data_IF_540718944274
#
_entry.id   IF_540718944274
#
_cell.length_a   1.000
_cell.length_b   1.000
_cell.length_c   1.000
_cell.angle_alpha   90.00
_cell.angle_beta   90.00
_cell.angle_gamma   90.00
#
_symmetry.space_group_name_H-M   'P 1'
#
loop_
_entity.id
_entity.type
_entity.pdbx_description
1 polymer ?
#
# COMPACT_ATOMS: atom_id res chain seq x y z
N UNK A 1 -16.98 -22.92 -0.73
CA UNK A 1 -15.93 -21.77 0.30
C UNK A 1 -16.12 -21.11 -0.36
N UNK A 2 -16.99 -20.94 -1.68
CA UNK A 2 -17.19 -19.79 -2.41
C UNK A 2 -17.93 -18.06 -1.95
N UNK A 3 -17.14 -17.27 -2.22
CA UNK A 3 -17.68 -15.59 -2.07
C UNK A 3 -17.85 -15.25 -0.80
N UNK A 4 -16.66 -15.33 0.08
CA UNK A 4 -16.62 -14.34 0.89
C UNK A 4 -14.87 -14.20 1.74
N UNK A 5 -14.06 -13.09 0.71
CA UNK A 5 -13.37 -12.61 1.81
C UNK A 5 -13.90 -11.23 2.24
N UNK A 6 -14.03 -10.85 3.32
CA UNK A 6 -15.11 -10.13 4.12
C UNK A 6 -15.71 -8.91 4.00
N UNK A 7 -16.41 -8.41 5.12
CA UNK A 7 -16.19 -6.96 5.39
C UNK A 7 -15.13 -6.08 5.96
N UNK A 8 -14.51 -4.96 5.39
CA UNK A 8 -13.90 -4.25 6.24
C UNK A 8 -12.93 -4.68 6.82
N UNK A 9 -13.67 -4.88 7.86
CA UNK A 9 -12.78 -5.34 9.36
C UNK A 9 -11.90 -6.32 8.90
N UNK A 10 -11.74 -7.40 8.26
CA UNK A 10 -11.63 -8.62 7.98
C UNK A 10 -10.80 -8.34 7.28
N UNK A 11 -10.19 -7.64 6.04
CA UNK A 11 -9.35 -7.44 5.30
C UNK A 11 -8.25 -6.37 6.46
N UNK A 12 -8.69 -5.71 7.32
CA UNK A 12 -7.76 -5.04 7.96
C UNK A 12 -7.22 -5.96 9.04
N UNK A 13 -7.72 -7.49 9.78
CA UNK A 13 -7.55 -8.27 10.08
C UNK A 13 -6.28 -9.00 9.28
N UNK A 14 -6.90 -9.38 8.40
CA UNK A 14 -5.92 -10.13 7.37
C UNK A 14 -4.50 -9.22 7.23
N UNK A 15 -4.36 -7.97 7.03
CA UNK A 15 -3.24 -7.24 7.22
C UNK A 15 -2.58 -7.58 8.15
N UNK A 16 -2.99 -7.35 9.38
CA UNK A 16 -2.51 -7.16 10.36
C UNK A 16 -1.93 -8.68 10.86
N UNK A 17 -2.72 -9.83 10.85
CA UNK A 17 -2.19 -11.57 10.20
C UNK A 17 -0.48 -11.22 9.82
N UNK A 18 -1.04 -11.11 8.43
CA UNK A 18 0.11 -11.03 7.52
C UNK A 18 1.93 -10.30 8.08
N UNK A 19 1.41 -8.80 8.42
CA UNK A 19 2.21 -8.09 8.97
C UNK A 19 3.34 -8.70 10.39
N UNK A 20 2.06 -9.37 11.22
CA UNK A 20 3.12 -9.97 12.67
C UNK A 20 3.70 -11.25 12.09
N UNK A 21 2.90 -11.87 11.32
CA UNK A 21 3.55 -13.14 10.65
C UNK A 21 4.80 -12.31 10.39
N UNK A 22 4.87 -11.63 9.23
CA UNK A 22 6.25 -11.20 8.35
C UNK A 22 7.36 -10.83 9.56
N UNK A 23 6.50 -9.87 10.42
CA UNK A 23 7.83 -9.38 11.29
C UNK A 23 8.38 -10.28 12.57
N UNK A 24 7.71 -11.42 12.69
CA UNK A 24 8.12 -12.57 13.67
C UNK A 24 8.92 -13.85 13.21
N UNK A 25 8.71 -13.89 11.66
CA UNK A 25 9.50 -15.18 11.48
C UNK A 25 10.52 -14.73 11.14
N UNK A 26 12.08 -15.82 10.73
CA UNK A 26 13.41 -15.63 10.85
C UNK A 26 13.33 -14.45 9.62
N UNK A 27 14.80 -13.70 10.05
CA UNK A 27 15.65 -13.16 8.32
C UNK A 27 16.29 -14.16 8.01
N UNK A 28 17.05 -14.15 6.68
CA UNK A 28 18.00 -14.80 5.85
C UNK A 28 19.26 -14.79 6.64
N UNK A 29 19.71 -15.68 7.11
CA UNK A 29 21.55 -15.76 7.01
C UNK A 29 22.04 -14.69 5.97
N UNK A 30 23.13 -14.68 6.67
CA UNK A 30 23.89 -13.88 5.42
C UNK A 30 24.90 -14.91 4.80
N UNK A 31 24.73 -15.11 3.47
CA UNK A 31 25.17 -15.33 2.74
C UNK A 31 24.72 -16.77 1.61
N UNK A 32 23.73 -16.81 2.34
CA UNK A 32 22.63 -17.76 1.45
C UNK A 32 21.91 -17.17 0.24
N UNK A 33 22.02 -17.83 -0.77
CA UNK A 33 21.69 -16.88 -2.01
C UNK A 33 20.29 -16.77 -2.30
N UNK A 34 19.44 -17.23 -1.74
CA UNK A 34 18.27 -16.60 -1.73
C UNK A 34 17.70 -15.69 -1.33
N UNK A 35 16.69 -14.39 -2.07
CA UNK A 35 16.72 -13.38 -2.21
C UNK A 35 17.08 -12.16 -2.50
N UNK A 36 18.85 -12.52 -3.04
CA UNK A 36 19.55 -11.73 -4.24
C UNK A 36 18.63 -11.57 -5.25
N UNK A 37 19.21 -10.31 -6.01
CA UNK A 37 18.88 -9.91 -7.16
C UNK A 37 18.83 -10.52 -8.35
N UNK A 38 19.75 -12.01 -8.47
CA UNK A 38 19.98 -12.85 -9.44
C UNK A 38 18.67 -14.02 -8.82
N UNK A 39 18.41 -14.05 -7.97
CA UNK A 39 17.20 -15.16 -7.48
C UNK A 39 15.87 -14.75 -7.63
N UNK A 40 15.78 -13.46 -7.48
CA UNK A 40 14.75 -12.82 -7.53
C UNK A 40 14.61 -12.78 -9.33
N UNK A 41 15.53 -12.31 -10.14
CA UNK A 41 15.23 -12.27 -11.55
C UNK A 41 15.23 -13.46 -12.26
N UNK A 42 15.89 -14.47 -11.81
CA UNK A 42 15.79 -15.53 -12.99
C UNK A 42 14.48 -15.99 -12.92
N UNK A 43 13.81 -16.69 -11.85
CA UNK A 43 12.69 -17.11 -11.75
C UNK A 43 11.61 -16.24 -12.83
N UNK A 44 11.36 -15.06 -12.43
CA UNK A 44 10.73 -13.94 -13.13
C UNK A 44 10.80 -14.32 -14.85
N UNK A 45 11.79 -14.22 -15.18
CA UNK A 45 12.25 -14.70 -16.73
C UNK A 45 11.77 -15.80 -17.30
N UNK A 46 12.07 -16.55 -16.21
CA UNK A 46 11.58 -18.31 -16.69
C UNK A 46 9.87 -18.38 -16.43
N UNK A 47 9.95 -17.64 -15.65
CA UNK A 47 8.11 -17.79 -16.38
C UNK A 47 7.33 -17.29 -18.06
N UNK A 48 8.55 -16.73 -18.67
CA UNK A 48 8.38 -15.89 -19.82
C UNK A 48 8.53 -17.19 -20.61
N UNK A 49 9.67 -17.76 -20.71
CA UNK A 49 10.25 -18.93 -21.52
C UNK A 49 9.06 -20.37 -21.04
N UNK A 50 8.92 -20.60 -19.92
CA UNK A 50 7.71 -21.86 -19.93
C UNK A 50 6.49 -21.02 -20.75
N UNK A 51 5.54 -20.14 -20.28
CA UNK A 51 4.37 -19.72 -21.00
C UNK A 51 4.91 -20.04 -22.25
N UNK A 52 6.13 -19.64 -23.25
CA UNK A 52 5.99 -19.58 -24.97
C UNK A 52 6.19 -20.96 -24.90
N UNK A 53 6.37 -22.43 -24.26
CA UNK A 53 6.12 -23.46 -24.98
C UNK A 53 3.80 -23.52 -25.14
N UNK A 54 3.44 -22.78 -25.04
CA UNK A 54 2.37 -22.90 -25.01
C UNK A 54 2.17 -21.92 -26.98
N UNK A 55 1.47 -22.85 -27.63
CA UNK A 55 1.28 -22.36 -29.25
C UNK A 55 0.45 -21.40 -28.81
N UNK A 56 0.74 -19.80 -29.19
CA UNK A 56 -0.05 -18.76 -29.17
C UNK A 56 -0.29 -18.10 -30.95
N UNK A 57 -0.86 -17.19 -30.49
CA UNK A 57 -1.05 -16.21 -31.86
C UNK A 57 -0.26 -15.06 -31.83
N UNK A 58 0.46 -14.69 -32.79
CA UNK A 58 1.27 -13.88 -33.06
C UNK A 58 0.81 -12.55 -32.17
N UNK A 59 0.19 -12.12 -31.73
CA UNK A 59 -0.59 -10.95 -30.98
C UNK A 59 -0.17 -11.18 -29.51
N UNK A 60 -0.48 -12.48 -29.24
CA UNK A 60 0.06 -12.90 -27.43
C UNK A 60 1.51 -13.06 -27.85
N UNK A 61 1.86 -13.10 -28.36
CA UNK A 61 3.90 -13.27 -28.54
C UNK A 61 4.12 -11.94 -28.12
N UNK A 62 3.42 -10.79 -29.11
CA UNK A 62 4.21 -9.28 -28.81
C UNK A 62 3.84 -9.28 -26.90
N UNK A 63 2.29 -9.32 -26.69
CA UNK A 63 2.20 -8.91 -25.45
C UNK A 63 3.36 -9.63 -24.51
N UNK A 64 3.50 -10.90 -24.29
CA UNK A 64 4.62 -11.46 -23.64
C UNK A 64 5.58 -10.71 -23.73
N UNK A 65 6.17 -10.56 -25.18
CA UNK A 65 7.81 -9.66 -25.65
C UNK A 65 7.74 -8.42 -24.42
N UNK A 66 6.39 -7.45 -24.74
CA UNK A 66 5.95 -6.51 -24.16
C UNK A 66 6.34 -6.10 -21.85
N UNK A 67 5.93 -7.18 -22.01
CA UNK A 67 5.75 -7.35 -20.41
C UNK A 67 7.19 -8.45 -19.98
N UNK A 68 8.30 -9.00 -20.91
CA UNK A 68 9.34 -9.63 -20.59
C UNK A 68 10.18 -8.52 -20.67
N UNK A 69 10.31 -7.38 -21.76
CA UNK A 69 11.44 -6.56 -22.18
C UNK A 69 11.06 -5.86 -20.51
N UNK A 70 9.88 -5.02 -20.08
CA UNK A 70 9.44 -4.22 -19.01
C UNK A 70 10.34 -4.85 -18.01
N UNK A 71 9.87 -6.37 -17.83
CA UNK A 71 10.85 -6.68 -16.63
C UNK A 71 12.25 -6.80 -16.81
N UNK A 72 12.64 -7.16 -17.73
CA UNK A 72 13.95 -7.08 -18.05
C UNK A 72 14.73 -5.59 -17.36
N UNK A 73 14.17 -4.73 -17.86
CA UNK A 73 14.62 -3.13 -17.29
C UNK A 73 14.15 -2.93 -16.42
N UNK A 74 13.35 -2.92 -16.00
CA UNK A 74 13.20 -3.10 -14.25
C UNK A 74 14.32 -3.62 -13.41
N UNK A 75 14.56 -4.86 -13.65
CA UNK A 75 15.10 -5.88 -12.71
C UNK A 75 16.19 -4.98 -12.58
N UNK A 76 16.96 -4.50 -13.80
CA UNK A 76 18.44 -3.35 -13.77
C UNK A 76 17.89 -2.20 -12.86
N UNK A 77 16.71 -1.34 -13.01
CA UNK A 77 16.56 -0.20 -12.02
C UNK A 77 15.84 -0.52 -10.77
N UNK A 78 15.74 -2.06 -10.12
CA UNK A 78 15.60 -2.01 -9.11
C UNK A 78 16.10 -2.85 -8.40
N UNK A 79 17.36 -3.58 -9.36
CA UNK A 79 18.44 -4.65 -8.36
C UNK A 79 18.99 -3.29 -7.33
N UNK A 80 19.56 -2.74 -6.90
CA UNK A 80 20.08 -2.04 -5.99
C UNK A 80 19.03 -2.14 -4.64
N UNK A 81 17.51 -1.79 -4.80
CA UNK A 81 16.79 -2.19 -3.83
C UNK A 81 16.91 -3.11 -3.73
N UNK A 82 16.48 -4.21 -4.07
CA UNK A 82 16.23 -5.78 -4.23
C UNK A 82 18.14 -6.60 -2.95
N UNK A 83 18.85 -5.42 -3.37
CA UNK A 83 20.26 -5.31 -2.40
C UNK A 83 19.75 -5.08 -1.58
N UNK A 84 19.27 -3.61 -0.83
CA UNK A 84 19.61 -2.98 0.19
C UNK A 84 18.18 -4.18 1.03
N UNK A 85 17.41 -4.68 0.47
CA UNK A 85 16.12 -5.10 1.18
C UNK A 85 17.15 -6.88 1.82
N UNK A 86 18.15 -7.70 0.81
CA UNK A 86 18.16 -8.40 0.92
C UNK A 86 19.19 -8.29 2.67
N UNK A 87 19.97 -7.09 2.42
CA UNK A 87 20.71 -6.64 3.60
C UNK A 87 20.08 -6.21 5.26
N UNK A 88 18.90 -5.57 4.71
CA UNK A 88 17.94 -4.94 5.56
C UNK A 88 16.97 -5.93 6.21
N UNK A 89 17.07 -7.42 5.84
CA UNK A 89 16.45 -8.68 6.45
C UNK A 89 15.13 -8.58 6.25
N UNK A 90 15.01 -8.15 4.97
CA UNK A 90 13.50 -8.30 4.19
C UNK A 90 13.04 -9.41 3.95
N UNK A 91 14.17 -10.32 3.42
CA UNK A 91 14.60 -11.58 2.99
C UNK A 91 14.07 -12.69 3.96
N UNK A 92 12.91 -13.59 4.03
CA UNK A 92 12.99 -14.53 5.28
C UNK A 92 12.14 -15.65 4.75
N UNK A 93 11.01 -16.65 5.60
CA UNK A 93 11.02 -17.80 5.36
C UNK A 93 9.49 -17.81 5.58
N UNK A 94 8.62 -16.86 4.45
CA UNK A 94 7.67 -16.50 4.17
C UNK A 94 6.75 -17.75 3.36
N UNK A 95 5.52 -17.27 2.85
CA UNK A 95 4.32 -18.42 2.66
C UNK A 95 4.59 -18.82 1.14
N UNK A 96 5.39 -18.00 0.52
CA UNK A 96 5.73 -18.39 -1.11
C UNK A 96 4.29 -19.01 -1.73
N UNK A 97 3.54 -19.10 -1.84
CA UNK A 97 2.25 -18.81 -2.30
C UNK A 97 0.69 -18.26 -1.72
N UNK A 98 0.75 -17.34 -0.99
CA UNK A 98 -0.32 -16.66 -0.79
C UNK A 98 -1.04 -15.83 -1.21
N UNK A 99 -2.11 -16.37 -1.72
CA UNK A 99 -3.36 -16.48 -2.46
C UNK A 99 -4.67 -16.77 -1.71
N UNK A 100 -5.35 -16.41 -2.12
CA UNK A 100 -7.17 -16.00 -1.25
C UNK A 100 -7.62 -17.73 -1.24
N UNK A 101 -6.79 -18.82 -2.15
CA UNK A 101 -7.33 -20.12 -2.51
C UNK A 101 -6.79 -20.82 -1.17
N UNK A 102 -5.54 -19.97 -0.34
CA UNK A 102 -4.63 -20.47 0.87
C UNK A 102 -5.25 -19.83 2.01
N UNK A 103 -6.30 -19.34 1.85
CA UNK A 103 -7.01 -18.73 3.31
C UNK A 103 -7.97 -18.99 3.55
N UNK A 104 -7.82 -19.43 4.92
CA UNK A 104 -9.47 -19.59 5.33
C UNK A 104 -9.91 -19.03 6.33
N UNK A 105 -11.09 -19.06 6.56
CA UNK A 105 -11.85 -18.49 8.12
C UNK A 105 -12.44 -19.78 8.35
N UNK A 106 -11.71 -20.00 9.62
CA UNK A 106 -12.52 -20.99 10.62
C UNK A 106 -12.63 -20.83 11.82
N UNK A 107 -13.66 -21.08 12.71
CA UNK A 107 -14.05 -20.27 13.98
C UNK A 107 -13.90 -18.94 14.26
N UNK A 108 -14.40 -18.20 12.95
CA UNK A 108 -14.15 -16.71 12.94
C UNK A 108 -13.00 -16.28 12.87
N UNK A 109 -11.34 -17.14 12.68
CA UNK A 109 -10.13 -16.91 12.71
C UNK A 109 -10.00 -17.23 10.92
N UNK A 110 -8.74 -15.45 10.78
CA UNK A 110 -8.43 -16.21 9.24
C UNK A 110 -6.89 -16.69 9.67
N UNK A 111 -6.99 -17.68 8.47
CA UNK A 111 -5.81 -18.44 8.62
C UNK A 111 -5.23 -18.97 7.61
N UNK A 112 -4.34 -18.15 6.70
CA UNK A 112 -3.14 -18.92 5.99
C UNK A 112 -2.63 -20.72 6.25
N UNK A 113 -2.88 -21.02 5.13
CA UNK A 113 -2.29 -22.37 5.12
C UNK A 113 -2.36 -23.05 3.82
N UNK A 114 -0.96 -24.07 3.57
CA UNK A 114 -0.40 -24.36 2.69
C UNK A 114 0.60 -23.65 2.21
N UNK A 115 1.72 -23.49 2.74
CA UNK A 115 3.07 -22.74 2.37
C UNK A 115 3.41 -23.28 2.11
N UNK A 116 4.84 -22.88 0.75
CA UNK A 116 5.91 -23.89 0.44
C UNK A 116 6.61 -24.17 1.45
N UNK A 117 6.75 -25.51 1.50
CA UNK A 117 7.80 -26.23 2.69
C UNK A 117 8.47 -27.40 1.62
N UNK A 118 8.45 -27.47 0.77
CA UNK A 118 9.52 -28.19 -0.40
C UNK A 118 10.60 -27.52 -1.07
N UNK A 119 10.14 -26.44 -1.45
CA UNK A 119 11.39 -25.91 -2.07
C UNK A 119 12.17 -24.31 -1.48
N UNK A 120 13.38 -24.53 -0.66
CA UNK A 120 13.36 -23.42 -0.23
C UNK A 120 13.76 -21.58 -1.04
N UNK A 121 13.99 -22.02 -2.72
CA UNK A 121 13.71 -20.91 -3.04
C UNK A 121 12.87 -20.03 -3.72
N UNK A 122 11.83 -20.78 -3.49
CA UNK A 122 10.22 -20.00 -3.11
C UNK A 122 9.72 -19.56 -2.21
N UNK A 123 10.03 -20.05 -0.82
CA UNK A 123 9.80 -19.55 0.76
C UNK A 123 10.78 -18.72 1.23
N UNK A 124 11.93 -18.46 1.08
CA UNK A 124 13.23 -17.53 1.24
C UNK A 124 13.14 -16.49 0.28
N UNK A 125 11.89 -15.86 0.38
CA UNK A 125 11.40 -14.56 -0.20
C UNK A 125 11.51 -13.03 0.22
N UNK A 126 11.35 -12.07 -0.41
CA UNK A 126 11.33 -10.59 -0.13
C UNK A 126 9.49 -11.21 0.66
N UNK A 127 9.90 -10.28 1.85
CA UNK A 127 8.28 -10.37 2.74
C UNK A 127 7.24 -9.64 1.61
N UNK A 128 7.60 -8.22 1.40
CA UNK A 128 6.30 -8.01 -0.10
C UNK A 128 6.25 -8.60 -1.12
N UNK A 129 7.27 -9.36 -1.61
CA UNK A 129 7.41 -10.35 -2.64
C UNK A 129 5.89 -11.58 -2.24
N UNK A 130 5.49 -11.79 -0.81
CA UNK A 130 4.52 -12.42 -0.75
C UNK A 130 3.39 -12.13 -0.55
N UNK A 131 3.67 -10.69 0.07
CA UNK A 131 2.06 -10.09 0.61
C UNK A 131 1.79 -9.44 -0.94
N UNK A 132 2.96 -9.54 -2.10
CA UNK A 132 2.15 -8.97 -3.34
C UNK A 132 1.30 -9.89 -3.73
N UNK A 133 1.62 -10.90 -3.48
CA UNK A 133 0.72 -12.51 -4.56
C UNK A 133 -0.84 -12.32 -4.01
N UNK A 134 -0.78 -12.15 -2.59
CA UNK A 134 -2.34 -11.87 -2.01
C UNK A 134 -2.88 -10.50 -2.79
N UNK A 135 -2.00 -9.38 -3.05
CA UNK A 135 -2.57 -8.66 -3.37
C UNK A 135 -2.87 -8.43 -5.30
N UNK A 136 -2.23 -8.92 -5.49
CA UNK A 136 -2.09 -9.34 -7.08
C UNK A 136 -3.90 -10.61 -7.12
N UNK A 137 -3.56 -11.53 -6.03
CA UNK A 137 -5.03 -12.09 -6.13
C UNK A 137 -5.99 -11.36 -6.42
N UNK A 138 -6.35 -10.75 -5.25
CA UNK A 138 -7.35 -9.88 -4.95
C UNK A 138 -7.65 -8.55 -6.14
N UNK A 139 -6.51 -7.90 -6.56
CA UNK A 139 -6.19 -7.18 -7.71
C UNK A 139 -7.46 -8.14 -9.25
N UNK A 140 -6.97 -9.35 -9.39
CA UNK A 140 -7.20 -9.76 -10.38
C UNK A 140 -8.99 -10.56 -10.20
N UNK A 141 -9.43 -10.50 -8.88
CA UNK A 141 -10.91 -10.75 -8.93
C UNK A 141 -11.86 -9.46 -8.96
N UNK A 142 -11.20 -8.41 -8.80
CA UNK A 142 -11.39 -7.03 -9.08
C UNK A 142 -11.67 -6.59 -7.83
N UNK A 143 -11.32 -6.95 -6.93
CA UNK A 143 -11.71 -5.93 -5.26
C UNK A 143 -10.30 -5.12 -4.74
N UNK A 144 -10.12 -4.04 -5.72
CA UNK A 144 -9.47 -3.48 -5.68
C UNK A 144 -9.25 -2.55 -4.47
N UNK A 145 -10.41 -2.02 -4.10
CA UNK A 145 -10.43 -1.41 -2.75
C UNK A 145 -9.65 -2.15 -1.32
N UNK A 146 -10.09 -3.40 -1.51
CA UNK A 146 -9.65 -4.56 -0.41
C UNK A 146 -8.12 -4.74 -0.34
N UNK A 147 -7.36 -4.51 -1.73
CA UNK A 147 -6.34 -4.22 -1.97
C UNK A 147 -5.64 -3.72 -1.67
N UNK A 148 -6.06 -2.23 -1.69
CA UNK A 148 -6.11 -1.29 -1.33
C UNK A 148 -5.60 -0.92 0.15
N UNK A 149 -6.72 -1.17 0.73
CA UNK A 149 -6.77 -1.41 2.20
C UNK A 149 -6.07 -2.46 2.88
N UNK A 150 -5.70 -3.49 2.66
CA UNK A 150 -4.43 -4.56 2.74
C UNK A 150 -3.51 -3.98 3.05
N UNK A 151 -3.06 -3.17 1.61
CA UNK A 151 -1.69 -2.71 1.35
C UNK A 151 -1.67 -2.04 2.30
N UNK A 152 -2.08 -0.84 2.45
CA UNK A 152 -2.09 0.83 3.31
C UNK A 152 -1.98 0.33 5.18
N UNK A 153 -3.10 -1.21 5.32
CA UNK A 153 -2.87 -1.28 6.93
C UNK A 153 -1.23 -2.28 6.81
N UNK A 154 -0.66 -2.92 6.05
CA UNK A 154 0.15 -3.54 6.49
C UNK A 154 1.56 -2.80 6.17
N UNK A 155 1.22 -1.73 5.56
CA UNK A 155 2.30 -1.05 5.53
C UNK A 155 2.30 -0.01 7.00
N UNK A 156 1.53 0.92 7.23
CA UNK A 156 1.11 1.17 8.33
C UNK A 156 1.39 0.08 9.69
N UNK A 157 1.34 -0.94 9.67
CA UNK A 157 2.21 -1.95 10.85
C UNK A 157 3.35 -1.92 10.74
N UNK A 158 4.08 -2.22 9.03
CA UNK A 158 5.43 -2.75 9.05
C UNK A 158 6.32 -1.56 8.63
N UNK A 159 6.10 -0.19 8.43
CA UNK A 159 6.81 0.44 8.38
C UNK A 159 7.66 0.90 6.64
N UNK A 160 7.52 -0.61 5.94
CA UNK A 160 8.05 -1.17 5.16
C UNK A 160 7.73 -0.35 3.53
N UNK A 161 7.47 1.42 3.68
CA UNK A 161 7.31 2.14 2.60
C UNK A 161 8.38 2.10 1.60
N UNK A 162 10.09 1.81 2.20
CA UNK A 162 10.54 1.81 1.02
C UNK A 162 11.06 0.60 0.18
N UNK A 163 10.47 -0.28 0.42
CA UNK A 163 9.89 -1.79 -0.21
C UNK A 163 9.34 -1.16 -1.86
N UNK A 164 8.30 -0.07 -1.47
CA UNK A 164 6.88 -0.13 -2.05
C UNK A 164 7.61 0.46 -3.91
N UNK A 165 8.84 0.86 -4.36
CA UNK A 165 9.66 1.07 -5.65
C UNK A 165 9.06 -0.92 -6.16
N UNK A 166 9.45 -1.79 -5.47
CA UNK A 166 9.16 -3.25 -6.12
C UNK A 166 7.98 -3.80 -5.86
N UNK A 167 7.34 -2.60 -5.64
CA UNK A 167 5.78 -3.58 -5.40
C UNK A 167 5.09 -4.13 -7.04
N UNK A 168 4.98 -3.06 -7.68
CA UNK A 168 4.64 -3.66 -9.12
C UNK A 168 4.77 -4.45 -9.89
N UNK A 169 6.74 -4.60 -9.60
CA UNK A 169 7.70 -5.98 -10.09
C UNK A 169 6.80 -6.87 -9.76
N UNK A 170 6.79 -7.27 -8.09
CA UNK A 170 6.54 -8.59 -7.23
C UNK A 170 4.92 -8.89 -7.48
N UNK A 171 4.12 -7.79 -8.26
CA UNK A 171 2.60 -7.84 -7.98
C UNK A 171 2.79 -8.52 -10.01
N UNK A 172 3.36 -7.87 -10.77
CA UNK A 172 3.48 -8.55 -12.23
C UNK A 172 4.30 -10.13 -12.04
N UNK A 173 4.78 -9.97 -11.64
CA UNK A 173 6.17 -11.71 -10.78
C UNK A 173 4.61 -12.49 -10.45
N UNK A 174 3.89 -12.21 -9.53
CA UNK A 174 2.89 -13.25 -9.32
C UNK A 174 2.10 -13.40 -10.05
N UNK A 175 1.55 -12.27 -10.87
CA UNK A 175 0.78 -12.36 -11.91
C UNK A 175 1.12 -13.99 -13.07
N UNK A 176 2.31 -12.82 -13.47
CA UNK A 176 2.64 -14.11 -14.69
C UNK A 176 3.27 -15.60 -14.14
N UNK A 177 3.73 -15.79 -12.54
CA UNK A 177 3.48 -17.56 -12.44
C UNK A 177 2.08 -17.82 -11.93
N UNK A 178 1.42 -17.36 -11.90
CA UNK A 178 -0.42 -17.76 -12.14
C UNK A 178 -0.27 -18.19 -13.51
N UNK A 179 -0.05 -16.82 -14.68
CA UNK A 179 -0.37 -17.32 -16.13
C UNK A 179 0.28 -18.46 -16.30
N UNK A 180 2.12 -18.67 -15.97
CA UNK A 180 2.36 -19.96 -16.02
C UNK A 180 1.67 -20.94 -15.81
N UNK A 181 1.15 -20.89 -14.56
CA UNK A 181 0.26 -22.39 -14.30
C UNK A 181 -0.17 -22.94 -15.17
N UNK A 182 -1.29 -21.85 -14.72
CA UNK A 182 -2.66 -21.95 -16.36
C UNK A 182 -1.94 -22.62 -17.21
N UNK A 183 -0.87 -21.84 -18.22
CA UNK A 183 -1.11 -22.42 -19.66
C UNK A 183 0.30 -23.58 -19.34
N UNK A 184 0.66 -24.23 -18.53
CA UNK A 184 1.71 -25.16 -18.27
C UNK A 184 0.15 -26.51 -18.14
N UNK A 185 -0.96 -25.80 -17.45
CA UNK A 185 -1.93 -26.78 -17.88
C UNK A 185 -2.68 -26.63 -19.01
N UNK A 186 -3.02 -26.11 -19.40
CA UNK A 186 -3.18 -25.95 -21.16
C UNK A 186 -2.34 -26.34 -22.26
N UNK A 187 -1.27 -26.89 -21.51
CA UNK A 187 -0.19 -27.81 -22.57
C UNK A 187 -0.57 -29.25 -21.95
N UNK A 188 -1.19 -29.90 -20.87
CA UNK A 188 -1.27 -31.28 -20.44
C UNK A 188 -1.91 -31.49 -21.64
N UNK A 189 -1.67 -33.12 -21.87
CA UNK A 189 -2.84 -33.92 -22.95
C UNK A 189 -3.62 -34.52 -21.77
N UNK A 190 -4.86 -34.80 -22.74
CA UNK A 190 -6.14 -35.42 -22.37
C UNK A 190 -7.04 -34.23 -21.96
N UNK A 191 -6.92 -32.88 -21.84
CA UNK A 191 -7.42 -32.03 -21.38
C UNK A 191 -8.75 -32.27 -22.35
N UNK A 192 -10.03 -32.26 -21.86
CA UNK A 192 -11.28 -31.47 -22.44
C UNK A 192 -11.44 -30.32 -23.15
N UNK A 193 -12.23 -30.04 -23.98
CA UNK A 193 -12.16 -28.67 -24.75
C UNK A 193 -12.16 -27.83 -23.69
N UNK A 194 -13.50 -28.08 -23.13
CA UNK A 194 -13.90 -26.90 -22.10
C UNK A 194 -12.92 -26.53 -21.09
N UNK A 195 -12.26 -27.44 -20.36
CA UNK A 195 -10.77 -27.49 -19.45
C UNK A 195 -10.03 -26.47 -19.89
N UNK A 196 -9.45 -26.91 -21.36
CA UNK A 196 -8.73 -26.46 -22.16
C UNK A 196 -8.71 -24.87 -22.51
N UNK A 197 -9.98 -24.88 -22.65
CA UNK A 197 -10.50 -23.06 -22.60
C UNK A 197 -10.38 -22.38 -21.68
N UNK A 198 -10.83 -22.84 -20.53
CA UNK A 198 -11.06 -22.28 -19.24
C UNK A 198 -9.37 -22.02 -18.97
N UNK A 199 -8.28 -22.73 -19.11
CA UNK A 199 -7.22 -22.55 -18.58
C UNK A 199 -6.42 -21.08 -19.48
N UNK A 200 -6.89 -21.62 -20.66
CA UNK A 200 -6.80 -20.06 -21.57
C UNK A 200 -7.10 -18.87 -20.76
N UNK A 201 -8.65 -18.54 -21.19
CA UNK A 201 -8.68 -17.92 -20.39
C UNK A 201 -8.19 -17.16 -19.23
N UNK A 202 -8.17 -18.03 -18.14
CA UNK A 202 -7.31 -17.81 -17.20
C UNK A 202 -5.68 -17.15 -17.11
N UNK A 203 -4.94 -17.75 -17.81
CA UNK A 203 -4.06 -17.61 -18.72
C UNK A 203 -4.18 -15.72 -18.90
N UNK A 204 -4.82 -15.44 -20.23
CA UNK A 204 -5.28 -14.44 -20.72
C UNK A 204 -5.77 -13.14 -19.58
N UNK A 205 -6.39 -13.80 -18.49
CA UNK A 205 -7.09 -13.22 -17.74
C UNK A 205 -5.63 -12.31 -16.66
N UNK A 206 -4.87 -12.79 -16.32
CA UNK A 206 -3.17 -12.76 -15.95
C UNK A 206 -2.28 -11.91 -16.53
N UNK A 207 -2.44 -12.28 -17.78
CA UNK A 207 -2.20 -11.00 -18.86
C UNK A 207 -2.49 -9.89 -18.99
N UNK A 208 -3.67 -9.72 -19.16
CA UNK A 208 -4.53 -8.60 -18.73
C UNK A 208 -4.06 -7.87 -17.82
N UNK A 209 -3.78 -8.29 -16.70
CA UNK A 209 -3.50 -7.98 -15.10
C UNK A 209 -1.86 -7.71 -14.85
N UNK A 210 -1.10 -8.19 -15.53
CA UNK A 210 0.39 -7.90 -16.07
C UNK A 210 0.23 -6.99 -16.60
N UNK A 211 -0.30 -6.19 -17.44
CA UNK A 211 -0.54 -5.38 -18.69
C UNK A 211 -1.12 -3.84 -17.87
N UNK A 212 -2.19 -3.96 -17.24
CA UNK A 212 -2.44 -2.84 -16.21
C UNK A 212 -0.99 -2.42 -15.46
N UNK A 213 -0.81 -3.18 -14.63
CA UNK A 213 -0.03 -3.12 -13.59
C UNK A 213 1.91 -2.24 -14.36
N UNK A 214 1.85 -2.21 -15.71
CA UNK A 214 2.99 -1.60 -16.28
C UNK A 214 2.41 -0.16 -16.41
N UNK A 215 1.09 -0.10 -16.85
CA UNK A 215 0.14 1.29 -17.00
C UNK A 215 -0.17 1.87 -16.22
N UNK A 216 0.50 2.86 -14.98
CA UNK A 216 0.38 3.40 -14.27
C UNK A 216 -0.05 5.30 -14.40
N UNK A 217 -1.38 5.45 -13.65
CA UNK A 217 -1.76 7.02 -13.81
C UNK A 217 -0.35 7.57 -13.19
N UNK A 218 -0.43 9.38 -13.60
CA UNK A 218 0.37 10.20 -12.70
C UNK A 218 0.27 10.24 -11.07
N UNK A 219 1.31 10.32 -10.45
CA UNK A 219 1.04 10.15 -9.47
C UNK A 219 0.61 12.00 -8.73
N UNK A 220 -0.16 11.77 -7.64
CA UNK A 220 -0.61 12.98 -6.87
C UNK A 220 -0.30 12.61 -5.25
N UNK A 221 -0.14 14.23 -5.36
CA UNK A 221 -0.03 14.44 -3.49
C UNK A 221 -1.58 14.88 -2.72
N UNK A 222 -1.73 14.47 -1.41
CA UNK A 222 -3.25 14.98 -1.10
C UNK A 222 -2.63 15.19 0.48
N UNK A 223 -2.77 16.09 0.85
CA UNK A 223 -2.92 16.38 1.98
C UNK A 223 -4.06 16.75 2.86
N UNK A 224 -4.10 16.08 4.14
CA UNK A 224 -5.46 16.57 4.86
C UNK A 224 -4.80 17.91 5.83
N UNK A 225 -6.17 18.53 6.21
CA UNK A 225 -6.12 19.54 6.86
C UNK A 225 -6.90 19.40 7.79
N UNK A 226 -7.26 19.83 8.91
CA UNK A 226 -7.92 19.84 10.05
C UNK A 226 -7.36 19.62 11.51
N UNK A 227 -8.37 19.78 12.86
CA UNK A 227 -8.09 19.43 14.23
C UNK A 227 -8.57 18.31 14.13
N UNK A 228 -7.73 17.71 15.68
CA UNK A 228 -8.16 16.07 16.24
C UNK A 228 -9.27 15.31 16.12
N UNK A 229 -10.33 15.23 16.02
CA UNK A 229 -11.62 14.39 15.84
C UNK A 229 -12.26 15.22 14.63
N UNK A 230 -11.57 15.80 13.66
CA UNK A 230 -12.35 16.42 12.56
C UNK A 230 -12.60 15.27 11.71
N UNK A 231 -12.19 14.05 11.13
CA UNK A 231 -12.40 13.04 10.87
C UNK A 231 -11.33 12.75 9.33
N UNK A 232 -10.50 13.77 9.58
CA UNK A 232 -9.35 13.53 8.45
C UNK A 232 -8.94 11.83 8.17
N UNK A 233 -8.70 11.23 9.44
CA UNK A 233 -8.49 9.77 9.25
C UNK A 233 -9.46 8.40 8.55
N UNK A 234 -10.55 9.02 8.67
CA UNK A 234 -11.47 8.77 8.13
C UNK A 234 -11.91 8.72 6.31
N UNK A 235 -11.59 10.12 6.19
CA UNK A 235 -11.75 10.61 5.03
C UNK A 235 -10.04 10.48 3.98
N UNK A 236 -9.16 10.55 4.64
CA UNK A 236 -8.06 9.75 3.74
C UNK A 236 -7.95 8.59 3.72
N UNK A 237 -8.23 7.37 4.44
CA UNK A 237 -8.86 6.17 4.47
C UNK A 237 -9.73 5.72 3.44
N UNK A 238 -10.61 6.40 3.68
CA UNK A 238 -11.69 6.06 2.69
C UNK A 238 -10.71 6.60 0.79
N UNK A 239 -10.09 8.19 0.29
CA UNK A 239 -9.54 8.33 -0.60
C UNK A 239 -8.26 7.69 -1.07
N UNK A 240 -7.84 6.83 0.00
CA UNK A 240 -6.52 5.47 -0.47
C UNK A 240 -7.29 4.74 -1.07
N UNK A 241 -8.63 4.19 -0.86
CA UNK A 241 -9.00 2.94 -1.36
C UNK A 241 -9.60 3.38 -2.36
N UNK A 242 -10.12 4.51 -3.00
CA UNK A 242 -11.07 5.45 -4.02
C UNK A 242 -9.63 5.66 -4.77
N UNK A 243 -8.21 6.07 -4.97
CA UNK A 243 -7.71 6.38 -4.94
C UNK A 243 -6.09 5.66 -5.80
N UNK A 244 -6.20 3.88 -5.10
CA UNK A 244 -5.19 3.58 -4.96
C UNK A 244 -3.65 4.01 -4.49
N UNK A 245 -4.32 5.01 -3.45
CA UNK A 245 -2.76 5.94 -2.74
C UNK A 245 -2.62 5.43 -1.79
N UNK A 246 -0.91 5.54 -1.61
CA UNK A 246 -0.20 5.46 0.03
C UNK A 246 -0.80 6.30 0.97
N UNK A 247 -1.21 6.15 1.89
CA UNK A 247 -1.29 7.05 2.95
C UNK A 247 -0.51 6.55 4.30
N UNK A 248 0.02 7.90 4.42
CA UNK A 248 0.85 8.36 5.35
C UNK A 248 0.62 8.80 6.50
N UNK A 249 0.41 7.79 7.53
CA UNK A 249 -0.15 8.92 8.80
C UNK A 249 1.19 9.25 9.77
N UNK A 250 0.62 10.33 10.15
CA UNK A 250 1.70 11.20 11.09
C UNK A 250 1.83 10.87 12.22
N UNK A 251 0.38 10.17 13.23
CA UNK A 251 0.34 9.85 14.10
C UNK A 251 1.86 7.99 14.34
N UNK A 252 1.09 7.31 13.34
CA UNK A 252 1.81 6.14 13.14
C UNK A 252 3.55 6.10 12.91
N UNK A 253 3.80 7.58 12.14
CA UNK A 253 5.30 7.37 11.68
C UNK A 253 6.03 8.17 13.12
N UNK A 254 5.15 9.08 14.01
CA UNK A 254 5.71 9.82 14.92
C UNK A 254 5.94 8.43 16.00
N UNK A 255 5.04 7.90 16.53
CA UNK A 255 5.63 6.75 17.17
C UNK A 255 7.08 6.02 17.00
N UNK A 256 6.69 5.50 16.05
CA UNK A 256 7.85 4.75 15.41
C UNK A 256 9.21 5.78 14.93
N UNK A 257 8.89 7.19 15.21
CA UNK A 257 10.57 7.85 15.32
C UNK A 257 10.85 7.94 16.53
N UNK A 258 9.42 8.07 17.72
CA UNK A 258 9.93 8.37 18.96
C UNK A 258 9.46 7.00 20.03
N UNK A 259 10.07 6.02 19.87
CA UNK A 259 9.24 4.52 20.51
C UNK A 259 9.87 5.16 22.43
N UNK A 260 8.73 4.13 22.79
CA UNK A 260 9.11 3.95 24.46
C UNK A 260 8.69 5.47 25.43
N UNK A 261 7.92 6.50 24.98
CA UNK A 261 7.66 7.54 25.23
C UNK A 261 6.25 7.55 25.83
N UNK A 262 5.77 6.42 26.04
CA UNK A 262 4.40 6.05 26.20
C UNK A 262 3.85 6.05 27.67
N UNK A 263 4.78 6.19 28.52
CA UNK A 263 5.00 5.95 30.13
C UNK A 263 4.69 7.51 31.09
N UNK A 264 3.22 7.76 30.69
CA UNK A 264 3.58 9.36 31.54
C UNK A 264 3.57 10.35 31.01
N UNK A 265 4.01 11.77 31.65
CA UNK A 265 4.51 12.81 31.48
C UNK A 265 5.50 12.81 29.99
N UNK A 266 5.71 12.17 29.51
CA UNK A 266 6.28 12.04 28.50
C UNK A 266 5.77 11.94 26.94
N UNK A 267 4.39 12.01 26.95
CA UNK A 267 3.93 11.86 26.24
C UNK A 267 3.59 13.56 25.11
N UNK A 268 3.69 14.50 25.67
CA UNK A 268 4.73 15.90 25.49
C UNK A 268 5.99 16.05 24.51
N UNK A 269 6.95 15.18 24.90
CA UNK A 269 8.30 14.91 24.00
C UNK A 269 7.81 14.95 22.45
N UNK A 270 6.68 14.10 22.32
CA UNK A 270 6.13 13.57 20.86
C UNK A 270 5.97 14.72 19.86
N UNK A 271 5.18 15.60 20.78
CA UNK A 271 4.80 16.72 20.23
C UNK A 271 5.45 18.18 20.63
N UNK A 272 6.74 18.60 21.17
CA UNK A 272 7.28 19.30 21.14
C UNK A 272 7.57 19.98 19.40
N UNK A 273 8.17 21.37 19.71
CA UNK A 273 8.01 22.19 18.02
C UNK A 273 9.31 21.25 17.22
N UNK A 274 10.25 20.60 18.19
CA UNK A 274 11.05 19.80 17.38
C UNK A 274 11.23 18.36 16.85
N UNK A 275 10.29 17.71 17.95
CA UNK A 275 9.62 16.26 16.89
C UNK A 275 8.81 16.79 16.29
N UNK A 276 7.84 17.76 15.90
CA UNK A 276 7.20 17.93 14.89
C UNK A 276 7.72 18.22 13.44
N UNK A 277 8.86 18.99 13.65
CA UNK A 277 9.77 19.14 12.71
C UNK A 277 10.18 17.78 12.09
N UNK A 278 10.91 17.19 12.79
CA UNK A 278 11.84 15.70 12.37
C UNK A 278 10.54 14.82 11.91
N UNK A 279 9.01 14.71 12.53
CA UNK A 279 7.81 13.95 11.65
C UNK A 279 7.82 14.19 10.62
N UNK A 280 7.41 15.99 10.14
CA UNK A 280 7.44 16.45 8.70
C UNK A 280 7.97 16.02 7.90
N UNK A 281 9.30 16.48 8.46
CA UNK A 281 10.75 16.11 7.20
C UNK A 281 11.07 14.74 6.99
N UNK A 282 10.37 13.97 8.13
CA UNK A 282 10.31 12.02 7.57
C UNK A 282 9.70 12.37 6.33
N UNK A 283 7.99 12.42 6.67
CA UNK A 283 6.80 12.72 5.96
C UNK A 283 7.16 12.68 4.59
N UNK A 284 7.63 13.99 4.06
CA UNK A 284 7.42 14.37 2.93
C UNK A 284 9.70 13.29 2.28
N UNK A 285 9.72 13.21 3.00
CA UNK A 285 11.21 12.26 2.52
C UNK A 285 10.74 10.70 1.93
N UNK A 286 9.59 10.10 2.73
CA UNK A 286 8.61 9.01 2.38
C UNK A 286 7.92 9.72 1.14
N UNK A 287 7.10 10.90 1.07
CA UNK A 287 6.42 11.25 0.17
C UNK A 287 7.39 10.86 -1.08
N UNK A 288 8.47 11.76 -0.97
CA UNK A 288 9.40 12.39 -1.87
C UNK A 288 9.79 10.71 -2.41
N UNK A 289 9.46 9.57 -2.33
CA UNK A 289 10.17 8.35 -2.86
C UNK A 289 9.72 7.94 -3.36
N UNK A 290 8.48 7.83 -2.64
CA UNK A 290 6.78 7.46 -3.07
C UNK A 290 6.57 8.00 -4.97
N UNK A 291 6.33 9.07 -4.48
CA UNK A 291 5.71 10.06 -5.94
C UNK A 291 6.98 10.02 -7.08
N UNK A 292 8.18 9.92 -6.40
CA UNK A 292 9.03 9.10 -7.44
C UNK A 292 9.11 8.02 -8.27
N UNK A 293 8.16 6.99 -7.60
CA UNK A 293 8.08 5.84 -8.23
C UNK A 293 6.54 5.72 -8.64
N UNK A 294 6.01 7.16 -8.56
CA UNK A 294 4.84 6.65 -9.57
C UNK A 294 3.46 6.35 -8.40
N UNK A 295 3.45 6.04 -7.09
CA UNK A 295 2.81 6.44 -6.22
C UNK A 295 2.22 7.53 -6.27
N UNK A 296 0.54 7.67 -5.86
CA UNK A 296 -0.29 8.65 -5.21
C UNK A 296 -0.23 9.05 -3.91
N UNK A 297 0.52 9.59 -3.17
CA UNK A 297 0.63 9.96 -1.89
C UNK A 297 -0.43 10.58 -0.91
N UNK A 298 -0.94 10.31 0.12
CA UNK A 298 -2.18 11.06 0.96
C UNK A 298 -1.28 10.86 2.51
N UNK A 299 -0.43 12.57 2.60
CA UNK A 299 -0.61 13.26 4.38
C UNK A 299 -1.27 12.87 4.84
N UNK A 300 -1.91 12.24 5.78
CA UNK A 300 -2.75 11.99 6.80
C UNK A 300 -2.11 12.48 7.91
N UNK A 301 -1.97 13.88 8.13
CA UNK A 301 -1.86 14.79 9.03
C UNK A 301 -2.72 16.11 9.69
N UNK A 302 -2.07 16.79 10.52
CA UNK A 302 -3.27 17.84 10.80
C UNK A 302 -2.84 18.89 9.81
N UNK A 303 -1.55 19.12 9.74
CA UNK A 303 -1.36 20.53 8.50
C UNK A 303 -1.52 21.51 8.79
N UNK A 304 -1.69 22.25 10.44
CA UNK A 304 -2.52 23.63 10.57
C UNK A 304 -0.92 24.74 11.06
N UNK A 305 -0.17 24.12 10.42
CA UNK A 305 0.80 25.29 10.29
C UNK A 305 1.03 25.55 8.65
N UNK A 306 1.52 27.05 8.96
CA UNK A 306 1.50 27.06 7.24
C UNK A 306 3.14 26.69 6.51
N UNK A 307 3.81 26.37 7.50
CA UNK A 307 5.13 25.69 7.01
C UNK A 307 5.10 24.63 6.63
N UNK A 308 4.15 23.78 7.46
CA UNK A 308 3.78 22.33 7.35
C UNK A 308 3.36 22.12 5.77
N UNK A 309 2.36 23.06 5.50
CA UNK A 309 2.00 22.75 3.96
C UNK A 309 2.35 23.11 3.24
N UNK A 310 3.00 24.65 3.13
CA UNK A 310 4.83 24.50 2.38
C UNK A 310 5.31 23.79 1.75
N UNK A 311 5.65 23.02 2.79
CA UNK A 311 6.83 21.72 2.50
C UNK A 311 6.40 21.02 1.59
N UNK A 312 5.14 20.28 1.90
CA UNK A 312 4.47 19.80 1.11
C UNK A 312 4.14 20.06 -0.30
N UNK A 313 3.92 21.19 -0.27
CA UNK A 313 3.58 21.92 -1.72
C UNK A 313 4.86 22.02 -2.28
N UNK A 314 5.53 22.71 -1.96
CA UNK A 314 7.23 22.42 -2.66
C UNK A 314 7.41 20.99 -3.22
N UNK A 315 7.47 20.25 -2.27
CA UNK A 315 7.72 18.40 -2.40
C UNK A 315 7.09 18.50 -3.90
N UNK A 316 5.87 18.34 -3.76
CA UNK A 316 4.83 18.25 -5.49
C UNK A 316 5.05 19.38 -6.35
N UNK A 317 6.00 20.41 -6.20
CA UNK A 317 6.35 21.12 -7.18
C UNK A 317 7.56 21.01 -7.98
N UNK A 318 8.22 20.29 -6.65
CA UNK A 318 9.59 19.58 -7.28
C UNK A 318 9.90 18.36 -7.71
N UNK A 319 8.94 17.62 -7.63
CA UNK A 319 8.27 16.40 -8.28
C UNK A 319 7.37 16.38 -9.67
N UNK A 320 6.75 17.60 -9.90
CA UNK A 320 5.86 18.03 -11.08
C UNK A 320 4.85 17.31 -10.87
N UNK A 321 3.90 17.29 -9.55
CA UNK A 321 2.97 16.40 -9.17
C UNK A 321 1.88 17.47 -8.73
N UNK A 322 0.25 17.02 -9.49
CA UNK A 322 -0.64 18.09 -8.93
C UNK A 322 -0.58 17.74 -7.35
N UNK A 323 -1.36 19.01 -6.91
CA UNK A 323 -1.47 18.82 -5.07
C UNK A 323 -2.66 19.41 -4.40
N UNK A 324 -3.45 18.71 -3.51
CA UNK A 324 -4.72 18.79 -2.96
C UNK A 324 -4.94 19.27 -1.70
N UNK A 325 -5.27 20.04 -0.95
CA UNK A 325 -5.60 19.72 0.48
C UNK A 325 -7.08 19.89 0.61
N UNK A 326 -7.45 18.57 1.83
CA UNK A 326 -8.68 18.38 1.81
C UNK A 326 -9.18 18.95 2.97
N UNK A 327 -9.86 19.82 3.18
CA UNK A 327 -9.96 20.81 4.84
C UNK A 327 -10.86 20.45 5.22
N UNK A 328 -10.75 19.04 6.28
CA UNK A 328 -11.63 18.48 6.95
C UNK A 328 -12.27 19.03 8.47
N UNK A 329 -13.66 19.61 8.13
CA UNK A 329 -14.58 20.51 9.07
C UNK A 329 -15.16 19.75 10.00
N UNK A 330 -16.08 20.14 10.89
CA UNK A 330 -16.68 19.47 11.89
C UNK A 330 -17.25 21.09 13.34
N UNK A 331 -18.19 20.78 13.88
CA UNK A 331 -18.20 22.02 14.94
C UNK A 331 -17.99 21.64 16.00
N UNK A 332 -17.22 22.57 16.77
CA UNK A 332 -16.46 22.27 18.04
C UNK A 332 -16.75 20.84 18.97
N UNK A 333 -18.32 21.11 19.19
CA UNK A 333 -18.88 20.07 20.45
C UNK A 333 -18.86 19.13 19.61
N UNK A 334 -19.17 18.54 18.53
CA UNK A 334 -18.92 17.01 17.49
C UNK A 334 -17.32 16.70 17.59
N UNK A 335 -16.61 17.83 17.93
CA UNK A 335 -14.81 17.63 18.26
C UNK A 335 -14.11 16.93 19.42
N UNK A 336 -14.70 17.76 20.08
CA UNK A 336 -14.77 17.20 21.85
C UNK A 336 -15.50 15.73 21.82
N UNK A 337 -16.46 15.59 20.96
CA UNK A 337 -17.22 14.46 21.94
C UNK A 337 -16.50 13.31 21.10
N UNK A 338 -16.18 13.60 19.72
CA UNK A 338 -15.02 12.41 19.10
C UNK A 338 -14.19 12.17 19.58
N UNK A 339 -13.45 12.66 19.90
CA UNK A 339 -12.06 12.67 20.76
C UNK A 339 -12.36 11.81 22.17
N UNK A 340 -13.43 12.16 23.10
CA UNK A 340 -13.69 11.49 24.06
C UNK A 340 -13.59 9.98 23.86
N UNK A 341 -14.67 9.86 22.70
CA UNK A 341 -15.33 8.32 22.64
C UNK A 341 -13.86 7.65 22.20
N UNK A 342 -12.79 8.05 21.03
CA UNK A 342 -11.46 7.62 21.06
C UNK A 342 -10.96 7.50 22.07
N UNK A 343 -10.72 8.24 23.05
CA UNK A 343 -9.81 7.94 24.57
C UNK A 343 -10.86 7.05 25.51
N UNK A 344 -11.92 6.82 25.10
CA UNK A 344 -12.92 5.91 25.83
C UNK A 344 -12.63 4.33 25.32
N UNK A 345 -12.81 4.06 23.60
CA UNK A 345 -12.46 3.13 23.22
C UNK A 345 -10.71 2.46 23.27
N UNK A 346 -9.73 3.63 23.47
CA UNK A 346 -8.31 2.88 23.40
C UNK A 346 -8.07 2.29 22.14
N UNK A 347 -6.42 1.89 21.76
CA UNK A 347 -6.34 1.46 20.33
C UNK A 347 -5.98 2.15 19.37
N UNK A 348 -6.13 3.17 19.39
CA UNK A 348 -6.05 4.10 18.01
C UNK A 348 -4.58 4.52 18.31
N UNK A 349 -3.65 5.00 17.40
CA UNK A 349 -2.09 5.24 17.05
C UNK A 349 -2.64 7.21 17.38
N UNK A 350 -3.76 7.79 17.35
CA UNK A 350 -3.36 8.86 17.64
C UNK A 350 -4.15 9.00 19.27
N UNK A 351 -2.89 9.84 19.40
CA UNK A 351 -2.84 9.94 21.32
C UNK A 351 -3.28 11.76 21.47
N UNK A 352 -4.04 12.08 20.73
CA UNK A 352 -4.69 13.66 20.81
C UNK A 352 -5.76 13.75 22.02
N UNK A 353 -5.48 14.52 23.09
CA UNK A 353 -6.82 14.10 23.89
C UNK A 353 -7.18 15.45 23.57
N UNK A 354 -8.67 15.90 25.17
CA UNK A 354 -8.90 17.77 24.77
C UNK A 354 -7.99 18.58 25.09
N UNK A 355 -6.86 17.97 26.04
CA UNK A 355 -5.99 19.25 25.90
C UNK A 355 -5.30 19.96 24.59
N UNK A 356 -4.72 18.68 23.72
CA UNK A 356 -4.40 18.74 22.43
C UNK A 356 -5.06 19.53 21.49
N UNK A 357 -6.14 18.96 21.40
CA UNK A 357 -7.93 19.39 20.98
C UNK A 357 -7.41 20.75 21.10
N UNK A 358 -7.83 21.51 21.83
CA UNK A 358 -7.71 23.26 22.26
C UNK A 358 -6.72 23.94 21.98
N UNK A 359 -5.51 23.22 22.02
CA UNK A 359 -3.98 23.76 21.73
C UNK A 359 -4.11 23.96 20.30
N UNK A 360 -4.65 22.98 19.37
CA UNK A 360 -5.00 22.82 18.11
C UNK A 360 -5.31 23.78 17.63
N UNK A 361 -6.85 23.71 18.10
CA UNK A 361 -7.86 24.87 17.96
C UNK A 361 -7.28 26.50 17.82
N UNK A 362 -6.48 27.00 19.07
CA UNK A 362 -5.94 28.22 19.69
C UNK A 362 -4.55 28.25 18.09
N UNK A 363 -3.22 27.24 18.10
CA UNK A 363 -2.43 26.99 16.95
C UNK A 363 -3.13 27.31 15.93
N UNK A 364 -3.64 26.89 15.62
CA UNK A 364 -4.53 26.47 14.09
C UNK A 364 -4.15 28.13 13.01
N UNK A 365 -3.48 27.83 11.97
CA UNK A 365 -2.80 29.17 11.06
C UNK A 365 -4.15 28.85 10.16
N UNK A 366 -5.03 29.78 9.36
CA UNK A 366 -5.06 29.59 8.34
C UNK A 366 -5.13 29.37 7.17
N UNK A 367 -5.61 28.62 5.92
CA UNK A 367 -5.45 28.63 4.51
C UNK A 367 -5.33 29.62 4.19
N UNK A 368 -4.20 30.11 3.52
CA UNK A 368 -4.22 31.31 2.56
C UNK A 368 -4.84 31.41 1.16
N UNK A 369 -4.78 32.36 0.68
CA UNK A 369 -5.31 32.74 -0.77
C UNK A 369 -5.22 31.32 -1.57
N UNK A 370 -4.02 30.92 -1.77
CA UNK A 370 -3.26 30.08 -2.52
C UNK A 370 -3.55 28.57 -2.38
N UNK A 371 -3.67 28.84 -1.37
CA UNK A 371 -4.24 27.03 -0.76
C UNK A 371 -5.60 26.54 -0.80
N UNK A 372 -6.04 27.88 -0.75
CA UNK A 372 -8.01 27.77 -1.00
C UNK A 372 -8.28 27.47 -2.62
N UNK A 373 -7.25 27.74 -3.32
CA UNK A 373 -7.65 27.50 -4.76
C UNK A 373 -6.99 25.85 -5.03
N UNK A 374 -6.37 25.22 -3.89
CA UNK A 374 -5.96 23.64 -4.20
C UNK A 374 -7.00 22.61 -3.09
N UNK A 375 -7.18 23.79 -2.34
CA UNK A 375 -8.63 23.11 -1.20
C UNK A 375 -9.89 22.53 -1.72
N UNK A 376 -10.40 21.45 -1.17
CA UNK A 376 -11.43 21.10 -0.48
C UNK A 376 -11.72 21.23 0.54
N UNK A 377 -12.77 21.21 0.81
CA UNK A 377 -13.39 21.62 2.11
C UNK A 377 -14.14 20.63 2.55
N UNK A 378 -14.20 19.74 3.19
CA UNK A 378 -15.54 18.86 3.33
C UNK A 378 -15.87 19.42 5.36
N UNK A 379 -17.52 19.10 5.07
CA UNK A 379 -17.92 18.95 6.26
C UNK A 379 -18.01 17.37 6.88
N UNK A 380 -17.20 16.97 7.93
CA UNK A 380 -16.99 15.34 8.28
C UNK A 380 -18.13 15.26 8.58
N UNK A 381 -18.96 15.70 8.97
CA UNK A 381 -20.94 15.15 10.12
C UNK A 381 -21.31 14.30 8.93
N UNK A 382 -21.31 14.81 7.84
CA UNK A 382 -22.31 13.78 6.43
C UNK A 382 -21.15 13.24 5.35
N UNK A 383 -20.49 12.22 6.19
CA UNK A 383 -19.47 11.70 5.29
C UNK A 383 -19.70 10.28 4.68
N UNK A 384 -19.46 10.20 3.02
CA UNK A 384 -18.68 10.53 2.14
C UNK A 384 -19.95 11.62 1.65
N UNK A 385 -19.42 13.19 1.24
CA UNK A 385 -20.00 13.81 0.85
C UNK A 385 -20.63 13.92 -0.75
N UNK A 386 -21.49 13.95 -1.15
CA UNK A 386 -21.94 12.90 -2.57
C UNK A 386 -20.71 14.03 -3.31
N UNK A 387 -20.28 14.00 -4.46
CA UNK A 387 -19.46 14.01 -5.49
C UNK A 387 -17.92 14.33 -4.77
N UNK A 388 -17.78 14.01 -3.61
CA UNK A 388 -16.13 14.15 -3.27
C UNK A 388 -14.97 13.66 -4.06
N UNK A 389 -15.25 12.62 -4.43
CA UNK A 389 -14.30 12.00 -5.16
C UNK A 389 -14.30 12.39 -6.44
N UNK A 390 -15.22 13.07 -7.30
CA UNK A 390 -15.01 13.28 -8.52
C UNK A 390 -14.64 15.32 -8.14
N UNK A 391 -14.94 16.03 -7.05
CA UNK A 391 -14.16 17.16 -6.56
C UNK A 391 -12.69 17.02 -6.78
N UNK A 392 -12.41 15.98 -5.69
CA UNK A 392 -11.06 15.62 -5.76
C UNK A 392 -9.99 15.37 -6.92
N UNK A 393 -10.97 14.68 -7.67
CA UNK A 393 -9.86 14.12 -8.85
C UNK A 393 -10.23 15.37 -10.04
N UNK A 394 -11.19 16.18 -9.86
CA UNK A 394 -11.22 17.51 -10.66
C UNK A 394 -10.11 18.66 -10.63
N UNK A 395 -9.44 18.68 -8.99
CA UNK A 395 -8.63 19.18 -8.71
C UNK A 395 -7.34 18.93 -9.24
N UNK A 396 -6.89 17.70 -9.10
CA UNK A 396 -5.93 16.78 -9.13
C UNK A 396 -5.75 17.05 -10.87
N UNK A 397 -6.57 17.35 -11.79
CA UNK A 397 -6.30 17.19 -13.20
C UNK A 397 -5.69 18.62 -13.51
N UNK A 398 -5.64 19.57 -12.26
CA UNK A 398 -4.78 20.88 -12.64
C UNK A 398 -4.03 21.39 -12.82
#
# INVERSE_FOLDING_TARGET
LSHALPDRDAIERLANIMADFHQSIPSISNGMPFGTPDHIIRPVLENFRLIRGLKQPLFEIERLNTLQTWCEQQSIVLQPIMEERYFAGHIRECHGDLHLGNIAVFEDQIIPFDGIEFNPGLRWIDTLSDIAFLLMDLQHRGMNHAADLLLNRYLERTGDYAGLPLLRFYLLYRAMVRAKVSAIRAMQSGLHHEEWEQQLDEYRSFLNLAESLIRHPPASLILTHGVSGSGKSTVSGWLAEQLMAIRIRSDVERQRLFPGQDDGDTSTQRYTDRATRITYNHLAGMAKQLLRTGFSVIIDATCLAQWQRELFQQLAESQQVPVVIVDCQAEESLLMDRVRERCERGGDASEADLAVLKLQLQKREPLTSLEFERTVSIDSEHFPPPGLLATVLQRLMR
#
